data_IF_028156530725
#
_entry.id   IF_028156530725
#
_cell.length_a   1.000
_cell.length_b   1.000
_cell.length_c   1.000
_cell.angle_alpha   90.00
_cell.angle_beta   90.00
_cell.angle_gamma   90.00
#
_symmetry.space_group_name_H-M   'P 1'
#
loop_
_entity.id
_entity.type
_entity.pdbx_description
1 polymer ?
#
# COMPACT_ATOMS: atom_id res chain seq x y z
N UNK A 1 37.92 -16.76 -16.36
CA UNK A 1 37.97 -17.55 -17.48
C UNK A 1 36.39 -16.97 -18.75
N UNK A 2 36.68 -16.78 -19.95
CA UNK A 2 35.39 -16.14 -20.44
C UNK A 2 35.01 -17.71 -21.32
N UNK A 3 34.18 -18.01 -20.43
CA UNK A 3 32.94 -19.57 -20.76
C UNK A 3 32.24 -19.35 -22.37
N UNK A 4 32.56 -18.75 -23.39
CA UNK A 4 31.81 -18.96 -24.72
C UNK A 4 31.54 -20.46 -24.79
N UNK A 5 30.71 -21.10 -25.43
CA UNK A 5 30.71 -22.15 -26.07
C UNK A 5 31.36 -22.14 -27.17
N UNK A 6 32.14 -23.09 -28.04
CA UNK A 6 32.81 -23.17 -29.28
C UNK A 6 31.70 -23.42 -29.92
N UNK A 7 31.60 -23.28 -31.64
CA UNK A 7 31.32 -23.05 -32.37
C UNK A 7 30.98 -24.98 -33.14
N UNK A 8 29.37 -24.81 -33.34
CA UNK A 8 28.69 -26.11 -33.13
C UNK A 8 28.77 -26.87 -31.70
N UNK A 9 29.13 -26.32 -30.68
CA UNK A 9 28.67 -26.93 -29.92
C UNK A 9 27.05 -27.25 -29.54
N UNK A 10 26.70 -28.72 -28.80
CA UNK A 10 25.20 -29.29 -28.92
C UNK A 10 24.21 -28.41 -28.15
N UNK A 11 23.59 -28.18 -27.83
CA UNK A 11 22.32 -27.74 -27.14
C UNK A 11 21.36 -28.58 -27.32
N UNK A 12 21.24 -29.04 -25.35
CA UNK A 12 20.23 -29.48 -24.99
C UNK A 12 18.82 -29.08 -24.71
N UNK A 13 17.33 -29.58 -24.33
CA UNK A 13 16.48 -28.49 -23.54
C UNK A 13 17.02 -28.95 -22.31
N UNK A 14 16.70 -28.47 -21.41
CA UNK A 14 16.51 -28.49 -20.17
C UNK A 14 15.53 -29.88 -19.63
N UNK A 15 16.25 -30.52 -18.83
CA UNK A 15 15.82 -31.48 -18.85
C UNK A 15 14.54 -30.99 -17.05
N UNK A 16 13.44 -31.68 -16.32
CA UNK A 16 13.07 -31.68 -15.11
C UNK A 16 14.01 -31.67 -14.00
N UNK A 17 14.98 -32.49 -13.94
CA UNK A 17 16.03 -32.05 -13.38
C UNK A 17 16.58 -31.15 -12.89
N UNK A 18 17.05 -30.43 -13.87
CA UNK A 18 17.87 -29.73 -14.01
C UNK A 18 17.02 -27.72 -13.58
N UNK A 19 15.88 -28.08 -13.95
CA UNK A 19 15.27 -27.36 -13.16
C UNK A 19 14.60 -27.52 -11.80
N UNK A 20 14.46 -28.24 -11.65
CA UNK A 20 14.36 -28.76 -9.80
C UNK A 20 16.07 -28.55 -9.22
N UNK A 21 17.07 -28.82 -9.84
CA UNK A 21 18.03 -28.42 -9.56
C UNK A 21 18.42 -26.76 -9.37
N UNK A 22 17.93 -25.72 -10.21
CA UNK A 22 18.23 -24.55 -10.22
C UNK A 22 16.96 -23.98 -9.32
N UNK A 23 15.83 -24.07 -9.36
CA UNK A 23 14.63 -23.64 -8.56
C UNK A 23 14.57 -24.56 -7.43
N UNK A 24 14.63 -26.00 -7.36
CA UNK A 24 14.44 -26.30 -6.10
C UNK A 24 12.76 -26.98 -6.38
N UNK A 25 12.76 -28.14 -5.99
CA UNK A 25 10.98 -28.44 -5.66
C UNK A 25 10.15 -27.72 -4.69
N UNK A 26 8.63 -27.66 -4.97
CA UNK A 26 7.56 -27.01 -3.98
C UNK A 26 7.66 -27.94 -2.63
N UNK A 27 8.36 -27.28 -1.56
CA UNK A 27 8.53 -27.80 -0.70
C UNK A 27 7.99 -26.67 0.62
N UNK A 28 8.52 -26.55 2.01
CA UNK A 28 8.15 -25.08 3.08
C UNK A 28 8.74 -24.07 2.62
N UNK A 29 8.82 -23.87 2.37
CA UNK A 29 9.57 -22.57 1.81
C UNK A 29 9.89 -22.16 0.21
N UNK A 30 9.76 -22.68 -0.54
CA UNK A 30 9.25 -22.86 -2.02
C UNK A 30 8.07 -23.37 -2.99
N UNK A 31 7.60 -22.56 -3.28
CA UNK A 31 6.24 -22.19 -3.73
C UNK A 31 6.03 -22.02 -5.17
N UNK A 32 4.82 -23.02 -6.05
CA UNK A 32 5.11 -23.47 -7.17
C UNK A 32 4.10 -22.21 -7.68
N UNK A 33 4.80 -21.37 -8.48
CA UNK A 33 4.06 -20.10 -9.07
C UNK A 33 3.66 -20.49 -10.48
N UNK A 34 3.87 -21.40 -11.50
CA UNK A 34 3.49 -21.51 -12.91
C UNK A 34 4.58 -22.60 -13.46
N UNK A 35 4.28 -22.89 -15.01
CA UNK A 35 5.10 -23.68 -15.89
C UNK A 35 6.18 -22.86 -16.75
N UNK A 36 7.00 -23.25 -17.41
CA UNK A 36 7.66 -22.63 -18.52
C UNK A 36 6.60 -23.25 -19.95
N UNK A 37 6.62 -22.64 -20.44
CA UNK A 37 5.45 -22.49 -22.08
C UNK A 37 5.63 -23.79 -22.43
N UNK A 38 6.95 -24.68 -23.04
CA UNK A 38 7.06 -25.24 -23.29
C UNK A 38 7.53 -26.74 -22.31
N UNK A 39 6.86 -26.36 -21.00
CA UNK A 39 7.56 -27.67 -20.06
C UNK A 39 6.41 -27.70 -18.93
N UNK A 40 6.45 -29.28 -18.61
CA UNK A 40 5.29 -29.81 -17.49
C UNK A 40 6.03 -29.09 -16.53
N UNK A 41 7.32 -28.89 -16.50
CA UNK A 41 7.62 -28.51 -14.50
C UNK A 41 7.41 -27.53 -14.28
N UNK A 42 7.08 -28.08 -12.92
CA UNK A 42 6.70 -26.83 -11.95
C UNK A 42 7.87 -25.79 -11.61
N UNK A 43 7.38 -24.69 -12.13
CA UNK A 43 8.60 -23.88 -11.68
C UNK A 43 8.32 -23.39 -10.21
N UNK A 44 9.17 -23.11 -9.03
CA UNK A 44 9.01 -22.88 -7.59
C UNK A 44 9.91 -21.89 -7.38
N UNK A 45 9.28 -21.16 -6.55
CA UNK A 45 10.49 -20.10 -5.98
C UNK A 45 10.21 -19.70 -4.75
N UNK A 46 11.10 -19.57 -3.86
CA UNK A 46 11.66 -19.44 -2.53
C UNK A 46 11.12 -18.11 -2.05
N UNK A 47 9.82 -18.26 -1.27
CA UNK A 47 8.94 -17.37 -0.79
C UNK A 47 9.67 -16.73 0.59
N UNK A 48 10.52 -17.37 0.90
CA UNK A 48 11.20 -16.53 2.65
C UNK A 48 12.28 -15.63 1.79
N UNK A 49 13.22 -16.35 1.00
CA UNK A 49 14.30 -15.04 0.49
C UNK A 49 13.25 -13.71 -0.40
N UNK A 50 12.05 -14.68 -1.50
CA UNK A 50 11.90 -13.47 -1.77
C UNK A 50 11.13 -12.29 -1.49
N UNK A 51 10.79 -12.35 0.50
CA UNK A 51 10.45 -11.18 0.86
C UNK A 51 11.20 -10.18 1.64
N UNK A 52 12.49 -10.26 1.40
CA UNK A 52 13.63 -10.50 2.41
C UNK A 52 14.06 -8.92 1.24
N UNK A 53 13.93 -8.79 -0.06
CA UNK A 53 14.04 -7.96 -1.16
C UNK A 53 12.63 -6.92 -1.22
N UNK A 54 12.52 -5.76 -1.71
CA UNK A 54 12.04 -5.08 -3.24
C UNK A 54 11.45 -5.91 -4.22
N UNK A 55 10.68 -6.21 -4.85
CA UNK A 55 10.34 -6.79 -6.08
C UNK A 55 9.26 -6.08 -7.16
N UNK A 56 9.34 -6.10 -8.10
CA UNK A 56 8.55 -5.30 -9.22
C UNK A 56 8.12 -6.54 -9.67
N UNK A 57 6.62 -6.58 -10.44
CA UNK A 57 5.72 -7.51 -11.38
C UNK A 57 5.58 -6.47 -12.39
N UNK A 58 6.11 -6.46 -13.82
CA UNK A 58 6.11 -5.70 -15.01
C UNK A 58 5.36 -6.73 -16.25
N UNK A 59 4.21 -6.09 -17.12
CA UNK A 59 4.11 -6.30 -17.57
C UNK A 59 2.95 -5.66 -18.50
N UNK A 60 2.49 -6.04 -19.71
CA UNK A 60 1.72 -4.77 -20.48
C UNK A 60 0.49 -5.19 -19.82
N UNK A 61 -1.12 -4.14 -20.26
CA UNK A 61 -2.00 -4.85 -20.16
C UNK A 61 -2.93 -6.21 -20.57
N UNK A 62 -3.01 -6.77 -19.95
CA UNK A 62 -3.70 -8.31 -20.24
C UNK A 62 -2.63 -9.52 -20.37
N UNK A 63 -1.72 -8.88 -19.30
CA UNK A 63 -0.68 -10.26 -19.79
C UNK A 63 -0.68 -11.04 -18.28
N UNK A 64 -1.70 -11.04 -17.41
CA UNK A 64 -1.62 -11.44 -16.47
C UNK A 64 -0.86 -10.95 -14.82
N UNK A 65 -0.60 -9.96 -14.90
CA UNK A 65 0.28 -9.65 -13.83
C UNK A 65 -1.04 -9.66 -12.68
N UNK A 66 -2.15 -8.72 -12.40
CA UNK A 66 -2.93 -9.47 -11.13
C UNK A 66 -3.05 -10.75 -10.77
N UNK A 67 -2.94 -11.65 -11.92
CA UNK A 67 -3.34 -12.78 -11.52
C UNK A 67 -2.17 -13.44 -11.13
N UNK A 68 -0.89 -13.27 -11.19
CA UNK A 68 0.66 -13.51 -11.26
C UNK A 68 0.54 -12.82 -9.80
N UNK A 69 0.38 -11.68 -9.17
CA UNK A 69 0.02 -11.01 -7.76
C UNK A 69 -0.29 -12.12 -6.54
N UNK A 70 -1.55 -12.38 -7.38
CA UNK A 70 -2.43 -12.70 -6.63
C UNK A 70 -2.05 -14.54 -5.98
N UNK A 71 -1.23 -15.23 -7.31
CA UNK A 71 -0.22 -16.12 -7.01
C UNK A 71 0.55 -16.32 -5.76
N UNK A 72 1.25 -14.98 -5.71
CA UNK A 72 2.34 -14.42 -5.21
C UNK A 72 2.05 -14.50 -3.73
N UNK A 73 0.69 -13.46 -3.65
CA UNK A 73 0.28 -13.55 -2.26
C UNK A 73 -0.23 -14.70 -1.30
N UNK A 74 -0.91 -15.75 -2.17
CA UNK A 74 -1.83 -17.15 -1.77
C UNK A 74 -0.05 -17.39 -1.17
N UNK A 75 0.80 -17.81 -1.96
CA UNK A 75 1.70 -18.39 -2.30
C UNK A 75 2.30 -17.63 -0.66
N UNK A 76 2.89 -16.27 0.03
CA UNK A 76 2.99 -15.72 0.69
C UNK A 76 2.46 -16.37 2.40
N UNK A 77 0.88 -16.23 1.99
CA UNK A 77 0.06 -16.80 3.23
C UNK A 77 0.04 -18.00 3.44
N UNK A 78 0.66 -18.89 2.42
CA UNK A 78 0.54 -20.57 2.95
C UNK A 78 1.87 -20.91 3.16
N UNK A 79 2.81 -20.04 2.68
CA UNK A 79 4.44 -20.54 2.87
C UNK A 79 6.01 -19.37 3.08
N UNK A 80 5.11 -18.39 3.64
CA UNK A 80 5.99 -16.80 4.18
C UNK A 80 6.00 -17.22 5.75
N UNK A 81 7.00 -16.98 6.47
CA UNK A 81 6.68 -15.86 7.39
C UNK A 81 6.42 -14.57 8.01
N UNK A 82 5.73 -13.73 6.42
CA UNK A 82 5.55 -12.72 6.60
C UNK A 82 4.12 -12.39 6.56
N UNK A 83 3.76 -11.43 6.97
CA UNK A 83 2.45 -10.64 7.04
C UNK A 83 2.28 -9.71 5.50
N UNK A 84 1.02 -9.39 4.93
CA UNK A 84 0.95 -8.30 3.41
C UNK A 84 -0.01 -7.61 4.31
N UNK A 85 0.56 -6.21 3.49
CA UNK A 85 -0.53 -5.11 3.21
C UNK A 85 -0.68 -4.69 1.94
N UNK A 86 -2.18 -5.17 1.23
CA UNK A 86 -2.30 -4.72 -0.17
C UNK A 86 -2.58 -3.30 -0.01
N UNK A 87 -2.30 -2.53 -0.78
CA UNK A 87 -3.35 -1.11 -1.06
C UNK A 87 -3.92 -1.72 -2.34
N UNK A 88 -5.31 -1.71 -2.37
CA UNK A 88 -6.04 -2.24 -3.61
C UNK A 88 -7.15 -1.03 -4.04
N UNK A 89 -6.83 -0.74 -5.35
CA UNK A 89 -7.22 0.08 -6.12
C UNK A 89 -8.93 -0.25 -6.42
N UNK A 90 -8.33 -1.19 -7.17
CA UNK A 90 -8.91 -2.12 -8.13
C UNK A 90 -9.88 -3.01 -7.70
N UNK A 91 -9.39 -3.68 -6.57
CA UNK A 91 -10.31 -4.08 -5.66
C UNK A 91 -10.47 -6.03 -6.47
N UNK A 92 -8.93 -6.52 -6.17
CA UNK A 92 -8.90 -7.47 -6.91
C UNK A 92 -8.34 -8.52 -5.92
N UNK A 93 -8.23 -8.11 -5.06
CA UNK A 93 -7.57 -9.07 -4.11
C UNK A 93 -8.40 -9.23 -2.57
N UNK A 94 -9.37 -8.34 -2.40
CA UNK A 94 -9.91 -8.44 -0.95
C UNK A 94 -10.80 -9.86 -1.15
N UNK A 95 -12.08 -9.43 -1.67
CA UNK A 95 -13.19 -10.61 -1.84
C UNK A 95 -13.34 -11.50 -2.96
N UNK A 96 -13.11 -10.69 -4.04
CA UNK A 96 -13.58 -11.47 -5.33
C UNK A 96 -12.85 -10.51 -6.34
N UNK A 97 -11.96 -11.34 -7.38
CA UNK A 97 -11.49 -10.66 -8.60
C UNK A 97 -12.06 -10.82 -9.55
N UNK A 98 -11.44 -11.05 -11.03
CA UNK A 98 -11.96 -10.79 -12.22
C UNK A 98 -11.34 -11.38 -13.02
N UNK A 99 -11.65 -12.80 -13.73
CA UNK A 99 -10.66 -13.01 -15.08
C UNK A 99 -10.62 -12.17 -16.05
N UNK A 100 -9.70 -12.54 -17.37
CA UNK A 100 -9.73 -11.57 -18.61
C UNK A 100 -11.31 -11.90 -19.62
N UNK A 101 -11.89 -12.64 -19.11
CA UNK A 101 -13.01 -13.56 -19.19
C UNK A 101 -14.18 -13.27 -18.46
N UNK A 102 -14.22 -12.22 -17.79
CA UNK A 102 -15.22 -11.05 -16.99
C UNK A 102 -15.60 -12.14 -16.49
N UNK A 103 -14.92 -13.87 -15.90
CA UNK A 103 -15.64 -14.84 -14.53
C UNK A 103 -14.75 -13.95 -13.51
N UNK A 104 -15.53 -14.25 -12.42
CA UNK A 104 -15.62 -14.10 -10.84
C UNK A 104 -14.32 -14.96 -10.71
N UNK A 105 -13.33 -14.50 -10.30
CA UNK A 105 -12.84 -15.43 -9.21
C UNK A 105 -12.36 -15.11 -7.51
N UNK A 106 -12.17 -15.96 -7.06
CA UNK A 106 -11.79 -16.34 -5.62
C UNK A 106 -10.76 -15.58 -5.51
N UNK A 107 -10.67 -14.42 -4.46
CA UNK A 107 -9.63 -13.45 -3.69
C UNK A 107 -9.12 -13.77 -2.87
N UNK A 108 -8.51 -13.27 -1.76
CA UNK A 108 -7.43 -13.71 -0.54
C UNK A 108 -8.60 -14.06 0.90
N UNK A 109 -9.30 -13.30 0.81
CA UNK A 109 -10.22 -13.58 1.95
C UNK A 109 -11.67 -14.84 1.65
N UNK A 110 -11.53 -14.72 0.33
CA UNK A 110 -12.40 -16.11 -0.04
C UNK A 110 -11.87 -17.16 0.20
N UNK A 111 -10.36 -17.41 0.16
CA UNK A 111 -9.30 -19.07 0.14
C UNK A 111 -9.05 -18.59 1.37
N UNK A 112 -8.57 -17.59 2.35
CA UNK A 112 -8.31 -17.54 3.64
C UNK A 112 -9.06 -16.31 4.61
N UNK A 113 -10.38 -17.12 4.72
CA UNK A 113 -11.12 -15.99 5.78
C UNK A 113 -10.25 -15.83 6.71
N UNK A 114 -10.32 -16.49 7.67
CA UNK A 114 -9.22 -16.61 9.23
C UNK A 114 -7.87 -15.75 9.16
N UNK A 115 -6.98 -15.64 8.20
CA UNK A 115 -5.71 -15.59 7.61
C UNK A 115 -5.69 -13.76 6.80
N UNK A 116 -6.92 -13.33 6.51
CA UNK A 116 -7.06 -12.03 5.76
C UNK A 116 -8.02 -11.17 6.01
N UNK A 117 -7.75 -9.59 6.54
CA UNK A 117 -9.16 -8.96 6.61
C UNK A 117 -9.00 -7.65 5.79
N UNK A 118 -10.35 -7.52 5.55
CA UNK A 118 -10.48 -6.67 4.36
C UNK A 118 -10.90 -5.11 5.20
N UNK A 119 -10.15 -4.38 4.76
CA UNK A 119 -10.30 -2.70 5.08
C UNK A 119 -11.09 -2.20 4.02
N UNK A 120 -11.93 -0.84 3.88
CA UNK A 120 -12.17 -0.61 3.30
C UNK A 120 -12.51 1.38 3.65
N UNK A 121 -11.95 1.79 2.37
CA UNK A 121 -12.82 3.66 2.39
C UNK A 121 -13.58 3.68 1.89
N UNK A 122 -14.67 2.59 1.13
CA UNK A 122 -15.72 2.96 0.16
C UNK A 122 -16.85 1.91 0.87
N UNK A 123 -17.55 2.08 2.04
CA UNK A 123 -18.11 0.73 2.82
C UNK A 123 -19.75 0.63 2.12
N UNK A 124 -20.04 1.73 1.22
CA UNK A 124 -21.21 1.90 1.03
C UNK A 124 -20.99 0.67 -0.46
N UNK A 125 -19.75 0.76 -1.25
CA UNK A 125 -19.75 0.12 -2.46
C UNK A 125 -19.40 -1.30 -2.36
N UNK A 126 -18.59 -1.74 -0.92
CA UNK A 126 -18.57 -2.87 -0.36
C UNK A 126 -20.13 -3.77 -0.31
N UNK A 127 -20.44 -3.28 0.65
CA UNK A 127 -21.74 -3.54 1.12
C UNK A 127 -23.05 -3.67 -0.28
N UNK A 128 -23.30 -2.54 -1.19
CA UNK A 128 -23.43 -2.92 -2.32
C UNK A 128 -23.01 -4.40 -3.26
N UNK A 129 -21.53 -4.83 -3.02
CA UNK A 129 -21.50 -5.60 -3.76
C UNK A 129 -21.54 -6.88 -2.65
N UNK A 130 -21.87 -6.81 -1.40
CA UNK A 130 -22.16 -7.96 -0.37
C UNK A 130 -20.69 -8.51 -0.08
N UNK A 131 -19.71 -7.30 0.19
CA UNK A 131 -18.27 -7.68 0.80
C UNK A 131 -18.69 -7.37 2.33
N UNK A 132 -18.10 -8.61 3.37
CA UNK A 132 -18.05 -8.59 4.68
C UNK A 132 -16.99 -7.83 4.76
N UNK A 133 -16.54 -6.45 5.37
CA UNK A 133 -15.82 -5.72 5.67
C UNK A 133 -15.50 -5.84 6.93
N UNK A 134 -14.11 -5.92 7.17
CA UNK A 134 -13.75 -6.11 8.76
C UNK A 134 -13.34 -4.84 9.52
N UNK A 135 -12.98 -3.87 8.57
CA UNK A 135 -13.05 -2.56 9.15
C UNK A 135 -13.33 -1.28 8.20
N UNK A 136 -13.50 -0.24 8.57
CA UNK A 136 -14.00 0.95 7.42
C UNK A 136 -13.08 2.07 8.16
N UNK A 137 -12.01 2.54 7.30
CA UNK A 137 -11.16 3.54 7.79
C UNK A 137 -11.43 5.00 6.75
N UNK A 138 -11.34 5.81 7.93
CA UNK A 138 -12.03 7.37 7.83
C UNK A 138 -10.57 8.10 8.21
N UNK A 139 -10.11 9.44 7.72
CA UNK A 139 -8.81 9.71 8.18
C UNK A 139 -9.38 11.43 8.97
N UNK A 140 -8.68 11.51 10.25
CA UNK A 140 -8.67 12.78 10.22
C UNK A 140 -8.52 13.62 9.87
N UNK A 141 -8.15 15.35 9.81
CA UNK A 141 -7.48 15.98 9.67
C UNK A 141 -6.49 16.12 10.33
N UNK A 142 -6.72 16.24 11.68
CA UNK A 142 -5.16 15.48 13.12
C UNK A 142 -4.70 14.54 12.64
N UNK A 143 -4.76 13.60 11.28
CA UNK A 143 -4.04 12.68 11.07
C UNK A 143 -2.88 12.75 9.72
N UNK A 144 -3.53 14.13 9.27
CA UNK A 144 -2.93 14.54 7.61
C UNK A 144 -1.30 15.35 8.25
N UNK A 145 -0.20 14.87 8.02
CA UNK A 145 0.80 15.89 8.27
C UNK A 145 1.42 16.21 6.80
N UNK A 146 2.37 17.24 7.60
CA UNK A 146 3.08 18.02 6.15
C UNK A 146 3.70 17.33 4.74
N UNK A 147 4.40 16.16 5.80
CA UNK A 147 4.99 15.57 4.31
C UNK A 147 4.03 14.63 3.95
N UNK A 148 2.90 14.63 4.24
CA UNK A 148 1.44 13.81 3.35
C UNK A 148 1.35 14.76 2.26
N UNK A 149 1.14 16.07 2.01
CA UNK A 149 1.13 17.03 1.76
C UNK A 149 2.03 17.59 0.53
N UNK A 150 3.43 17.25 0.92
CA UNK A 150 4.34 17.56 0.16
C UNK A 150 4.35 16.42 -0.81
N UNK A 151 4.57 15.32 -0.88
CA UNK A 151 4.45 14.22 -1.86
C UNK A 151 2.50 14.22 -2.30
N UNK A 152 2.05 14.91 -2.68
CA UNK A 152 0.81 15.36 -2.64
C UNK A 152 0.64 16.61 -3.86
N UNK A 153 2.12 17.02 -3.77
CA UNK A 153 2.42 19.43 -4.39
C UNK A 153 1.92 18.62 -5.77
N UNK A 154 2.54 18.26 -6.63
CA UNK A 154 2.22 17.48 -7.96
C UNK A 154 0.94 17.44 -7.94
N UNK A 155 -0.25 16.10 -7.99
CA UNK A 155 -1.63 16.01 -7.60
C UNK A 155 -2.12 17.66 -7.42
N UNK A 156 -2.27 18.28 -6.43
CA UNK A 156 -2.88 19.24 -5.82
C UNK A 156 -1.98 20.83 -6.36
N UNK A 157 -1.35 20.46 -7.60
CA UNK A 157 -1.12 21.97 -8.37
C UNK A 157 -0.39 22.64 -7.32
N UNK A 158 0.18 22.42 -6.00
CA UNK A 158 0.66 23.01 -5.16
C UNK A 158 2.39 23.68 -5.41
N UNK A 159 2.54 25.07 -5.05
CA UNK A 159 3.72 25.73 -6.00
C UNK A 159 4.52 25.57 -4.41
N UNK A 160 5.68 25.46 -4.90
CA UNK A 160 6.90 25.21 -3.42
C UNK A 160 6.56 25.98 -2.32
N UNK A 161 6.25 27.00 -2.62
CA UNK A 161 6.03 28.07 -1.31
C UNK A 161 4.97 27.56 -0.45
N UNK A 162 3.78 27.23 -1.15
CA UNK A 162 2.48 26.88 -0.58
C UNK A 162 2.74 25.19 0.16
N UNK A 163 3.73 24.59 -0.12
CA UNK A 163 3.93 23.11 0.32
C UNK A 163 4.71 23.82 1.83
N UNK A 164 5.92 24.68 1.76
CA UNK A 164 6.53 25.29 2.84
C UNK A 164 5.57 25.78 3.93
N UNK A 165 4.55 26.70 3.16
CA UNK A 165 3.42 27.33 4.37
C UNK A 165 2.77 26.49 5.15
N UNK A 166 2.43 24.75 4.71
CA UNK A 166 2.10 23.84 5.05
C UNK A 166 2.77 23.65 6.80
N UNK A 167 4.19 23.64 6.41
CA UNK A 167 5.36 23.69 8.21
C UNK A 167 5.00 24.48 8.62
N UNK A 168 4.53 25.81 8.33
CA UNK A 168 4.38 27.17 8.96
C UNK A 168 3.08 26.84 9.79
N UNK A 169 2.02 26.45 9.14
CA UNK A 169 0.96 26.21 10.26
C UNK A 169 0.65 25.24 10.83
N UNK A 170 1.40 23.84 10.52
CA UNK A 170 1.99 23.24 11.24
C UNK A 170 2.09 23.63 12.62
N UNK A 171 3.62 24.13 12.77
CA UNK A 171 3.97 24.85 13.46
C UNK A 171 3.09 25.92 14.38
N UNK A 172 2.05 26.37 13.84
CA UNK A 172 1.24 27.66 14.57
C UNK A 172 0.22 26.48 15.22
N UNK A 173 -0.61 25.77 14.59
CA UNK A 173 -1.80 24.93 14.87
C UNK A 173 -1.70 23.47 15.52
N UNK A 174 -0.49 23.15 15.36
CA UNK A 174 -0.09 21.76 15.86
C UNK A 174 -1.19 20.76 14.78
N UNK A 175 -1.49 19.67 15.33
CA UNK A 175 -2.35 18.76 14.69
C UNK A 175 -3.86 19.14 14.13
N UNK A 176 -4.03 20.44 14.36
CA UNK A 176 -5.42 21.32 13.81
C UNK A 176 -5.03 22.10 12.99
N UNK A 177 -3.73 22.04 12.53
CA UNK A 177 -3.15 22.72 10.94
C UNK A 177 -4.50 23.14 9.91
N UNK A 178 -4.68 21.66 9.64
CA UNK A 178 -5.61 21.66 8.31
C UNK A 178 -6.99 22.25 8.33
N UNK A 179 -7.66 21.79 9.87
CA UNK A 179 -8.96 22.76 9.93
C UNK A 179 -8.54 23.59 10.01
N UNK A 180 -7.44 24.52 10.94
CA UNK A 180 -7.32 25.45 11.14
C UNK A 180 -7.18 26.21 9.51
N UNK A 181 -6.04 26.27 8.57
CA UNK A 181 -6.38 26.64 7.40
C UNK A 181 -7.11 26.86 6.82
N UNK A 182 -8.36 25.66 6.94
CA UNK A 182 -9.37 25.29 6.08
C UNK A 182 -10.39 26.28 6.31
N UNK A 183 -10.27 26.77 8.05
CA UNK A 183 -11.09 27.51 8.19
C UNK A 183 -11.42 28.95 8.61
N UNK A 184 -9.96 29.29 8.11
CA UNK A 184 -9.13 30.67 7.67
C UNK A 184 -10.26 31.55 6.74
N UNK A 185 -10.81 32.52 7.12
CA UNK A 185 -12.19 33.83 6.54
C UNK A 185 -11.29 34.79 5.44
N UNK A 186 -11.14 35.24 4.33
CA UNK A 186 -10.67 36.63 4.03
C UNK A 186 -11.44 37.66 5.09
N UNK A 187 -10.19 37.77 5.61
CA UNK A 187 -10.62 38.74 6.80
C UNK A 187 -9.35 39.62 6.92
N UNK A 188 -8.84 40.71 7.48
CA UNK A 188 -7.62 41.51 8.16
C UNK A 188 -6.99 41.04 9.40
N UNK A 189 -7.76 39.79 10.11
CA UNK A 189 -7.30 39.16 11.03
C UNK A 189 -6.16 37.85 9.97
N UNK A 190 -6.82 37.45 9.20
CA UNK A 190 -6.08 36.13 8.92
C UNK A 190 -4.93 37.05 8.13
N UNK A 191 -5.25 37.92 7.37
CA UNK A 191 -4.10 38.91 6.69
C UNK A 191 -2.49 39.52 7.58
N UNK A 192 -3.27 39.60 8.64
CA UNK A 192 -2.03 39.64 10.08
C UNK A 192 -1.42 38.49 10.30
N UNK A 193 -2.01 37.60 10.50
CA UNK A 193 -1.63 36.04 10.76
C UNK A 193 -0.46 35.59 9.68
N UNK A 194 -0.75 35.50 8.41
CA UNK A 194 -0.53 35.24 7.18
C UNK A 194 1.05 35.87 7.41
N UNK A 195 1.09 37.44 7.20
CA UNK A 195 1.92 38.04 7.28
C UNK A 195 2.99 37.74 8.64
N UNK A 196 2.21 37.94 9.66
CA UNK A 196 3.24 36.85 11.02
C UNK A 196 4.11 35.41 10.40
N UNK A 197 4.03 34.49 9.54
CA UNK A 197 3.92 33.62 9.55
C UNK A 197 4.74 33.70 8.31
N UNK A 198 5.20 35.07 7.41
CA UNK A 198 5.47 35.36 6.50
C UNK A 198 5.09 34.27 5.04
N UNK A 199 3.83 34.01 5.15
CA UNK A 199 3.10 33.96 3.71
C UNK A 199 2.54 34.30 3.00
N UNK A 200 2.71 35.25 1.61
CA UNK A 200 2.11 35.47 1.00
C UNK A 200 0.44 34.76 0.85
N UNK A 201 -0.37 36.41 0.46
CA UNK A 201 -1.79 35.69 0.61
C UNK A 201 -1.83 34.58 -0.87
N UNK A 202 -1.26 34.82 -2.25
CA UNK A 202 -1.09 34.13 -3.42
C UNK A 202 -0.63 32.91 -2.73
N UNK A 203 -0.04 32.79 -1.97
CA UNK A 203 0.58 31.50 -1.95
C UNK A 203 -0.35 30.80 -0.43
N UNK A 204 -1.08 30.92 -0.09
CA UNK A 204 -2.30 30.89 0.97
C UNK A 204 -3.56 30.40 0.06
N UNK A 205 -3.48 30.75 -0.96
CA UNK A 205 -4.90 30.56 -1.53
C UNK A 205 -4.43 29.45 -2.43
N UNK A 206 -3.24 29.59 -2.80
CA UNK A 206 -3.00 27.86 -3.78
C UNK A 206 -3.23 27.07 -2.66
N UNK A 207 -2.43 27.03 -1.80
CA UNK A 207 -2.39 25.83 -1.12
C UNK A 207 -3.94 25.63 -0.59
N UNK A 208 -5.00 26.73 -0.37
CA UNK A 208 -6.14 26.56 0.23
C UNK A 208 -7.21 25.75 -0.52
N UNK A 209 -6.83 25.87 -2.21
CA UNK A 209 -7.33 25.08 -3.28
C UNK A 209 -6.61 23.81 -3.14
N UNK A 210 -5.45 23.53 -2.75
CA UNK A 210 -5.24 22.10 -2.45
C UNK A 210 -5.81 21.44 -1.83
N UNK A 211 -5.96 21.88 -0.43
CA UNK A 211 -6.15 21.44 0.78
C UNK A 211 -7.75 21.32 0.55
N UNK A 212 -8.56 22.04 -0.30
CA UNK A 212 -9.99 21.91 -0.23
C UNK A 212 -10.79 20.54 -1.29
N UNK A 213 -9.47 20.10 -2.06
CA UNK A 213 -9.67 18.99 -2.76
C UNK A 213 -9.19 17.81 -1.69
N UNK A 214 -8.38 17.79 -0.66
CA UNK A 214 -8.42 16.39 0.27
C UNK A 214 -9.80 16.93 0.92
N UNK A 215 -10.18 17.86 1.33
CA UNK A 215 -11.32 17.79 2.12
C UNK A 215 -12.52 17.16 1.14
N UNK A 216 -12.52 17.04 0.28
CA UNK A 216 -13.52 16.45 -0.76
C UNK A 216 -13.59 15.21 -0.59
N UNK A 217 -12.63 14.56 -0.09
CA UNK A 217 -12.52 12.96 -0.53
C UNK A 217 -13.68 12.14 0.52
N UNK A 218 -14.46 11.70 0.41
CA UNK A 218 -15.30 10.95 1.02
C UNK A 218 -14.96 10.22 2.52
N UNK A 219 -13.75 9.86 2.71
CA UNK A 219 -13.31 9.35 3.68
C UNK A 219 -12.32 10.58 4.68
N UNK A 220 -12.37 11.75 3.85
CA UNK A 220 -12.00 12.41 4.88
C UNK A 220 -12.79 13.07 5.98
N UNK A 221 -12.39 13.48 7.34
CA UNK A 221 -13.37 13.91 8.41
C UNK A 221 -12.98 14.85 9.02
N UNK A 222 -12.96 16.06 9.70
CA UNK A 222 -12.69 16.63 10.84
C UNK A 222 -12.20 15.62 11.94
N UNK A 223 -12.49 14.85 12.43
CA UNK A 223 -12.20 13.70 13.73
C UNK A 223 -12.60 12.54 12.80
N UNK A 224 -11.35 11.56 12.93
CA UNK A 224 -11.49 10.24 12.53
C UNK A 224 -12.20 9.72 13.86
N UNK A 225 -13.20 8.61 13.66
CA UNK A 225 -13.75 7.67 14.70
C UNK A 225 -13.06 6.70 15.07
N UNK A 226 -11.56 6.84 14.43
CA UNK A 226 -11.05 5.35 14.53
C UNK A 226 -9.53 5.54 14.05
N UNK A 227 -8.52 4.81 14.63
CA UNK A 227 -7.31 4.72 14.10
C UNK A 227 -6.94 3.92 12.88
N UNK A 228 -6.74 4.04 12.03
CA UNK A 228 -6.77 3.48 10.81
C UNK A 228 -4.73 2.40 11.25
N UNK A 229 -4.16 3.63 11.57
CA UNK A 229 -2.57 2.96 11.50
C UNK A 229 -3.03 1.76 12.01
N UNK A 230 -3.27 1.91 13.83
CA UNK A 230 -3.75 1.23 14.81
C UNK A 230 -4.34 -0.15 14.30
N UNK A 231 -5.29 0.03 14.00
CA UNK A 231 -6.20 -1.20 13.48
C UNK A 231 -5.68 -2.23 12.44
N UNK A 232 -5.00 -1.71 11.77
CA UNK A 232 -3.63 -2.44 10.73
C UNK A 232 -2.37 -2.72 11.21
N UNK A 233 -2.32 -2.75 12.32
CA UNK A 233 -1.09 -3.08 12.88
C UNK A 233 -1.11 -4.03 14.20
N UNK A 234 -2.52 -3.82 14.96
CA UNK A 234 -3.71 -5.13 15.46
C UNK A 234 -3.37 -6.44 14.23
N UNK A 235 -3.87 -5.85 13.44
CA UNK A 235 -4.44 -7.16 12.68
C UNK A 235 -3.18 -7.91 12.31
N UNK A 236 -2.04 -7.14 11.80
CA UNK A 236 -0.42 -7.49 11.06
C UNK A 236 -0.03 -8.44 12.71
N UNK A 237 -0.24 -7.61 13.61
CA UNK A 237 0.39 -8.03 14.47
C UNK A 237 0.09 -9.69 14.99
N UNK A 238 -1.23 -10.33 14.85
CA UNK A 238 -2.35 -11.53 14.97
C UNK A 238 -1.73 -12.34 13.96
N UNK A 239 -0.59 -11.55 12.96
CA UNK A 239 -0.52 -12.65 11.48
C UNK A 239 -2.00 -12.64 10.32
N UNK A 240 -2.51 -11.35 10.63
CA UNK A 240 -3.68 -11.27 9.86
C UNK A 240 -3.51 -10.46 8.79
N UNK A 241 -3.72 -11.06 7.85
CA UNK A 241 -3.24 -9.91 6.13
C UNK A 241 -4.27 -9.09 6.21
N UNK A 242 -3.82 -7.86 5.45
CA UNK A 242 -4.23 -6.83 5.40
C UNK A 242 -4.94 -6.36 4.31
N UNK A 243 -6.04 -6.18 3.23
CA UNK A 243 -6.34 -5.79 2.18
C UNK A 243 -7.18 -4.63 2.15
N UNK A 244 -6.13 -3.06 1.78
CA UNK A 244 -7.08 -1.80 2.12
C UNK A 244 -8.08 -1.79 0.51
N UNK A 245 -8.96 -1.97 0.65
CA UNK A 245 -10.19 -1.59 -0.93
C UNK A 245 -10.39 -0.28 -1.18
N UNK A 246 -9.60 0.17 -2.10
CA UNK A 246 -10.26 1.77 -2.54
C UNK A 246 -11.52 1.66 -2.69
N UNK A 247 -12.30 0.35 -3.06
CA UNK A 247 -14.04 1.00 -4.04
C UNK A 247 -13.78 1.38 -4.77
N UNK A 248 -15.39 2.62 -4.98
CA UNK A 248 -14.85 3.22 -5.76
C UNK A 248 -14.24 4.45 -6.40
N UNK A 249 -13.32 4.80 -5.16
CA UNK A 249 -12.13 5.77 -5.34
C UNK A 249 -10.80 5.53 -6.17
N UNK A 250 -10.93 5.74 -7.34
CA UNK A 250 -10.06 5.81 -8.55
C UNK A 250 -8.99 6.84 -8.86
N UNK A 251 -9.55 8.09 -8.11
CA UNK A 251 -8.78 8.88 -8.29
C UNK A 251 -7.01 8.69 -7.24
N UNK A 252 -6.47 9.32 -8.13
CA UNK A 252 -4.79 9.80 -7.78
C UNK A 252 -4.71 10.07 -6.72
N UNK A 253 -5.40 11.09 -6.70
CA UNK A 253 -4.90 11.81 -5.12
C UNK A 253 -5.12 10.79 -4.17
N UNK A 254 -6.10 10.08 -4.10
CA UNK A 254 -6.82 9.15 -3.21
C UNK A 254 -5.95 8.36 -2.96
N UNK A 255 -5.60 7.40 -3.88
CA UNK A 255 -4.10 6.45 -3.56
C UNK A 255 -3.23 6.91 -3.32
N UNK A 256 -2.55 8.26 -3.39
CA UNK A 256 -1.42 8.35 -3.34
C UNK A 256 -1.32 9.19 -1.64
N UNK A 257 -2.13 9.92 -1.13
CA UNK A 257 -2.32 10.44 0.16
C UNK A 257 -2.74 9.16 1.07
N UNK A 258 -3.60 7.94 0.31
CA UNK A 258 -3.99 6.92 1.62
C UNK A 258 -2.70 5.79 1.51
N UNK A 259 -2.20 5.55 0.40
CA UNK A 259 -1.01 4.70 0.41
C UNK A 259 0.45 5.00 1.07
N UNK A 260 0.75 6.09 0.91
CA UNK A 260 1.95 7.10 1.50
C UNK A 260 1.27 7.46 2.96
N UNK A 261 0.53 8.18 3.43
CA UNK A 261 0.32 8.02 4.73
C UNK A 261 -0.12 6.81 5.52
N UNK A 262 -0.55 5.75 5.08
CA UNK A 262 -0.81 4.58 5.91
C UNK A 262 0.93 3.83 6.15
N UNK A 263 1.61 3.74 4.81
CA UNK A 263 3.23 3.05 4.69
C UNK A 263 3.86 3.51 5.68
N UNK A 264 4.39 5.05 5.15
CA UNK A 264 5.28 5.94 5.95
C UNK A 264 4.68 5.71 7.82
N UNK A 265 3.63 6.05 8.01
CA UNK A 265 3.43 5.58 9.44
C UNK A 265 3.78 3.66 10.44
N UNK A 266 2.98 2.92 9.58
CA UNK A 266 3.41 1.51 9.45
C UNK A 266 5.12 1.64 9.39
N UNK A 267 5.54 1.68 8.36
CA UNK A 267 7.15 1.70 8.44
C UNK A 267 7.43 2.41 9.69
N UNK A 268 7.43 3.26 10.19
CA UNK A 268 7.84 4.08 11.56
C UNK A 268 7.49 3.43 12.66
N UNK A 269 6.31 2.84 12.73
CA UNK A 269 6.11 1.95 13.99
C UNK A 269 6.79 0.55 13.97
N UNK A 270 7.31 -0.38 12.47
CA UNK A 270 7.88 -1.07 12.36
C UNK A 270 9.51 -1.06 12.69
N UNK A 271 9.70 -0.01 12.28
CA UNK A 271 11.47 0.53 12.94
C UNK A 271 11.23 0.38 13.91
N UNK A 272 10.60 1.37 15.36
CA UNK A 272 10.51 1.34 16.31
C UNK A 272 10.57 0.14 17.25
N UNK A 273 9.93 -0.95 16.34
CA UNK A 273 9.53 -1.88 17.44
C UNK A 273 11.06 -2.99 16.96
N UNK A 274 11.51 -2.84 15.77
CA UNK A 274 12.72 -3.32 15.12
C UNK A 274 13.78 -2.87 16.36
N UNK A 275 14.12 -1.56 16.44
CA UNK A 275 15.29 -0.62 17.29
C UNK A 275 15.13 -1.35 18.71
N UNK A 276 13.78 -1.31 19.23
CA UNK A 276 13.33 -1.87 20.75
C UNK A 276 13.49 -3.15 20.62
N UNK A 277 12.86 -4.20 19.94
CA UNK A 277 13.39 -5.56 19.96
C UNK A 277 15.06 -6.03 19.99
N UNK A 278 16.09 -5.51 19.20
CA UNK A 278 17.35 -5.23 18.76
C UNK A 278 18.09 -4.76 20.52
N UNK A 279 17.61 -3.87 20.90
CA UNK A 279 17.97 -3.29 21.79
C UNK A 279 17.92 -4.21 23.68
N UNK A 280 16.80 -4.75 23.21
CA UNK A 280 16.18 -5.32 24.58
C UNK A 280 16.40 -7.27 24.57
N UNK A 281 16.67 -7.63 22.89
CA UNK A 281 16.87 -8.89 23.14
C UNK A 281 15.27 -9.63 23.41
N UNK A 282 14.39 -9.15 22.41
CA UNK A 282 13.13 -9.38 22.82
C UNK A 282 12.81 -9.88 20.91
N UNK A 283 11.78 -10.94 21.28
CA UNK A 283 11.44 -11.28 19.68
C UNK A 283 10.93 -10.17 18.90
N UNK A 284 11.70 -9.92 17.52
CA UNK A 284 11.03 -9.42 16.21
C UNK A 284 9.67 -9.50 15.69
N UNK A 285 9.09 -7.74 15.56
CA UNK A 285 7.96 -8.36 14.45
C UNK A 285 8.29 -9.03 13.57
N UNK A 286 6.94 -9.76 12.68
CA UNK A 286 6.81 -10.50 11.90
C UNK A 286 7.33 -9.70 10.75
N UNK A 287 7.97 -10.10 9.64
CA UNK A 287 8.49 -9.50 8.95
C UNK A 287 6.67 -8.76 7.88
N UNK A 288 7.08 -7.34 7.23
CA UNK A 288 6.11 -6.99 6.97
C UNK A 288 6.21 -6.74 5.22
N UNK A 289 5.28 -7.50 4.22
CA UNK A 289 5.37 -6.94 2.59
C UNK A 289 4.08 -6.10 2.62
N UNK A 290 4.72 -4.68 1.92
CA UNK A 290 3.75 -3.88 1.75
C UNK A 290 3.38 -4.00 0.10
N UNK A 291 2.34 -3.69 -0.13
CA UNK A 291 1.77 -4.01 -2.12
C UNK A 291 0.97 -2.83 -2.77
#
# INVERSE_FOLDING_TARGET
>A
VKTVPSHFSVVNLASDRDMELVFGKEDKERFWIGNPLDMETKLCLNLEEFVKRSNGIFGKSGTGKTFLTRILLIGMLQKSAAVNLVFDMHSEYGWEGSSEQGRKVKALKQLFSSKVAVFTLDEENSRRRGVSTDFVVRIGYDEIEPEDISLLRQLLNLTEPAVEAVYQLHRRFGKNWLQGALELKDSEETGALLKELSIHESTFQNLRRGLATIRRLPFIESHAPTNAVRGILEHLDRGINVVLEFGRYRDITAYVLVSNMLARRIYAQYQERMEKAMGEDTAKPTPLVIT
#
